data_IF_323827614114
#
_entry.id   IF_323827614114
#
_cell.length_a   1.000
_cell.length_b   1.000
_cell.length_c   1.000
_cell.angle_alpha   90.00
_cell.angle_beta   90.00
_cell.angle_gamma   90.00
#
_symmetry.space_group_name_H-M   'P 1'
#
loop_
_entity.id
_entity.type
_entity.pdbx_description
1 polymer ?
#
# COMPACT_ATOMS: atom_id res chain seq x y z
N UNK A 1 10.11 29.76 -16.57
CA UNK A 1 10.12 29.29 -14.77
C UNK A 1 10.09 31.36 -14.64
N UNK A 2 9.04 31.46 -13.50
CA UNK A 2 9.69 33.08 -13.21
C UNK A 2 10.81 32.85 -11.91
N UNK A 3 11.46 33.67 -12.29
CA UNK A 3 12.74 33.83 -11.08
C UNK A 3 12.23 33.51 -10.01
N UNK A 4 11.21 34.04 -9.09
CA UNK A 4 10.05 33.82 -7.87
C UNK A 4 9.82 32.28 -7.56
N UNK A 5 9.95 31.59 -8.88
CA UNK A 5 9.44 29.81 -8.86
C UNK A 5 10.96 29.05 -8.14
N UNK A 6 11.85 29.43 -8.94
CA UNK A 6 12.94 29.17 -8.59
C UNK A 6 13.68 29.27 -7.62
N UNK A 7 13.46 29.86 -6.99
CA UNK A 7 14.11 30.72 -5.47
C UNK A 7 13.22 29.67 -4.18
N UNK A 8 11.65 29.64 -4.51
CA UNK A 8 10.64 28.93 -3.75
C UNK A 8 11.01 26.97 -3.85
N UNK A 9 11.62 27.13 -5.29
CA UNK A 9 12.47 25.65 -5.49
C UNK A 9 13.52 25.44 -4.27
N UNK A 10 14.35 26.00 -4.83
CA UNK A 10 15.76 25.83 -4.04
C UNK A 10 15.23 25.70 -2.37
N UNK A 11 14.91 26.77 -2.18
CA UNK A 11 14.64 27.01 -0.69
C UNK A 11 13.89 25.52 -0.32
N UNK A 12 12.91 25.07 -0.60
CA UNK A 12 12.05 23.69 -0.41
C UNK A 12 13.07 22.74 -0.42
N UNK A 13 14.05 22.79 -1.29
CA UNK A 13 15.24 21.75 -1.65
C UNK A 13 15.96 21.47 -0.27
N UNK A 14 16.25 23.32 -0.11
CA UNK A 14 17.12 22.78 0.84
C UNK A 14 16.52 22.94 2.32
N UNK A 15 15.45 23.22 2.72
CA UNK A 15 14.88 22.81 4.15
C UNK A 15 14.65 21.31 3.66
N UNK A 16 13.99 20.47 3.01
CA UNK A 16 14.13 19.07 2.91
C UNK A 16 15.46 18.22 2.93
N UNK A 17 16.12 18.64 2.60
CA UNK A 17 17.75 18.46 2.45
C UNK A 17 18.30 18.43 3.97
N UNK A 18 17.81 19.04 4.88
CA UNK A 18 18.58 19.73 6.15
C UNK A 18 17.11 19.00 7.13
N UNK A 19 15.91 18.37 6.67
CA UNK A 19 15.34 18.05 7.45
C UNK A 19 15.40 15.83 7.59
N UNK A 20 16.00 15.69 6.11
CA UNK A 20 16.74 14.16 5.96
C UNK A 20 17.60 14.21 6.52
N UNK A 21 18.66 15.46 6.39
CA UNK A 21 20.44 15.14 7.54
C UNK A 21 19.73 15.21 8.86
N UNK A 22 18.97 15.89 9.50
CA UNK A 22 18.66 16.04 10.93
C UNK A 22 17.82 14.19 11.16
N UNK A 23 16.94 13.75 10.39
CA UNK A 23 16.22 12.78 10.98
C UNK A 23 17.38 11.57 10.27
N UNK A 24 18.32 11.54 9.86
CA UNK A 24 19.69 10.45 9.45
C UNK A 24 20.42 10.49 10.53
N UNK A 25 20.51 12.03 11.24
CA UNK A 25 21.62 12.32 12.12
C UNK A 25 21.69 11.81 13.79
N UNK A 26 19.86 12.06 13.57
CA UNK A 26 19.60 12.08 14.92
C UNK A 26 18.56 10.37 15.68
N UNK A 27 19.27 9.18 14.59
CA UNK A 27 18.65 7.78 14.78
C UNK A 27 17.57 7.48 15.01
N UNK A 28 16.58 8.10 14.57
CA UNK A 28 15.18 8.34 14.92
C UNK A 28 14.65 6.92 14.41
N UNK A 29 13.45 6.02 14.55
CA UNK A 29 13.14 5.02 14.00
C UNK A 29 11.62 4.97 14.75
N UNK A 30 10.66 4.41 13.49
CA UNK A 30 9.42 4.45 13.42
C UNK A 30 9.14 2.80 13.72
N UNK A 31 7.88 2.51 14.53
CA UNK A 31 7.22 1.38 14.29
C UNK A 31 5.88 1.32 14.97
N UNK A 32 4.99 0.47 14.54
CA UNK A 32 3.68 -0.02 14.08
C UNK A 32 3.48 -0.61 15.07
N UNK A 33 2.23 -0.50 16.29
CA UNK A 33 2.18 -1.06 17.01
C UNK A 33 0.53 -2.24 16.66
N UNK A 34 1.32 -3.19 17.19
CA UNK A 34 0.14 -4.09 16.60
C UNK A 34 -0.72 -4.84 17.79
N UNK A 35 -0.39 -4.38 19.22
CA UNK A 35 -1.29 -4.84 20.31
C UNK A 35 -1.83 -3.98 20.93
N UNK A 36 -2.59 -4.40 21.94
CA UNK A 36 -2.98 -3.52 22.83
C UNK A 36 -2.88 -3.29 24.15
N UNK A 37 -1.62 -3.78 24.35
CA UNK A 37 -0.73 -3.40 25.54
C UNK A 37 -0.25 -2.60 26.39
N UNK A 38 -0.02 -1.08 25.34
CA UNK A 38 -0.31 -0.29 26.07
C UNK A 38 -1.91 1.13 25.73
N UNK A 39 -2.39 0.37 25.94
CA UNK A 39 -4.36 1.24 26.05
C UNK A 39 -4.01 1.77 27.41
N UNK A 40 -4.66 2.89 27.93
CA UNK A 40 -5.23 3.35 26.71
C UNK A 40 -4.11 4.75 26.13
N UNK A 41 -3.06 4.94 26.93
CA UNK A 41 -2.25 5.99 26.23
C UNK A 41 -1.77 5.82 24.50
N UNK A 42 -1.47 4.50 24.03
CA UNK A 42 -1.22 3.91 22.60
C UNK A 42 -2.09 2.90 22.69
N UNK A 43 -2.96 3.30 21.59
CA UNK A 43 -4.27 2.61 21.15
C UNK A 43 -3.26 1.51 20.29
N UNK A 44 -3.62 0.36 19.76
CA UNK A 44 -3.79 -0.83 18.62
C UNK A 44 -3.61 0.29 17.02
N UNK A 45 -2.83 0.00 16.64
CA UNK A 45 -2.59 0.52 15.18
C UNK A 45 -2.34 2.13 15.04
N UNK A 46 -1.21 2.13 15.82
CA UNK A 46 -0.71 3.68 16.27
C UNK A 46 0.72 3.61 15.49
N UNK A 47 1.22 4.45 15.37
CA UNK A 47 2.16 4.89 14.55
C UNK A 47 3.05 5.29 15.77
N UNK A 48 4.49 4.67 16.64
CA UNK A 48 5.35 5.14 17.46
C UNK A 48 6.09 5.54 17.27
N UNK A 49 6.94 6.83 17.45
CA UNK A 49 8.68 7.11 16.86
C UNK A 49 9.13 7.37 17.75
N UNK A 50 10.15 7.00 17.95
CA UNK A 50 11.01 6.32 18.88
C UNK A 50 12.37 6.42 18.72
N UNK A 51 13.48 7.53 19.70
CA UNK A 51 15.12 7.98 19.02
C UNK A 51 15.94 7.19 20.47
N UNK A 52 17.40 6.87 20.04
CA UNK A 52 18.15 5.84 20.52
C UNK A 52 18.41 7.09 21.95
N UNK A 53 18.02 6.98 23.05
CA UNK A 53 18.97 7.84 23.92
C UNK A 53 19.74 6.53 24.72
N UNK A 54 21.06 7.26 25.71
CA UNK A 54 21.52 7.05 26.36
C UNK A 54 20.66 6.14 27.87
N UNK A 55 21.33 4.85 28.02
CA UNK A 55 20.77 4.10 28.92
C UNK A 55 20.24 4.38 30.13
N UNK A 56 21.57 5.26 30.93
CA UNK A 56 21.41 5.71 32.52
C UNK A 56 20.28 7.18 32.08
N UNK A 57 20.19 7.62 31.12
CA UNK A 57 18.86 8.69 30.70
C UNK A 57 17.23 8.36 31.29
N UNK A 58 17.02 7.29 30.92
CA UNK A 58 15.79 6.46 30.81
C UNK A 58 15.31 6.24 32.77
N UNK A 59 14.21 7.33 32.62
CA UNK A 59 13.55 7.50 33.82
C UNK A 59 12.12 6.63 33.93
N UNK A 60 11.76 6.34 34.98
CA UNK A 60 10.49 5.69 35.66
C UNK A 60 9.22 6.50 34.80
N UNK A 61 8.45 5.85 34.42
CA UNK A 61 7.66 6.38 33.94
C UNK A 61 7.81 6.71 31.79
N UNK A 62 8.86 6.44 31.88
CA UNK A 62 8.71 6.41 30.19
C UNK A 62 8.74 5.46 29.49
N UNK A 63 8.08 5.15 28.32
CA UNK A 63 7.68 4.38 27.16
C UNK A 63 9.24 4.00 26.52
N UNK A 64 9.59 2.58 26.87
CA UNK A 64 10.43 2.13 25.84
C UNK A 64 10.22 1.22 25.04
N UNK A 65 11.16 1.04 24.08
CA UNK A 65 10.88 -0.08 22.29
C UNK A 65 12.11 -0.88 23.05
N UNK A 66 11.96 -2.19 23.00
CA UNK A 66 13.57 -3.29 23.43
C UNK A 66 12.94 -4.70 22.92
N UNK A 67 13.96 -5.01 22.55
CA UNK A 67 13.71 -6.68 22.28
C UNK A 67 13.47 -7.58 22.66
N UNK A 68 12.28 -8.44 22.82
CA UNK A 68 11.78 -9.21 24.16
C UNK A 68 12.31 -10.65 23.97
N UNK A 69 13.40 -11.15 24.96
CA UNK A 69 14.12 -12.40 24.87
C UNK A 69 13.44 -13.57 24.84
N UNK A 70 11.96 -13.46 25.61
CA UNK A 70 11.23 -14.43 25.40
C UNK A 70 10.48 -14.81 24.36
N UNK A 71 9.78 -13.39 24.11
CA UNK A 71 8.52 -13.92 22.70
C UNK A 71 9.01 -13.47 21.23
N UNK A 72 10.80 -13.23 21.23
CA UNK A 72 11.73 -12.86 20.31
C UNK A 72 11.02 -11.98 18.97
N UNK A 73 9.82 -10.88 20.40
CA UNK A 73 9.46 -9.67 19.56
C UNK A 73 10.18 -8.59 19.70
N UNK A 74 9.90 -7.16 19.31
CA UNK A 74 9.82 -5.87 19.34
C UNK A 74 8.44 -5.61 20.36
N UNK A 75 8.79 -5.13 21.37
CA UNK A 75 7.66 -4.71 22.28
C UNK A 75 7.66 -3.73 22.82
N UNK A 76 7.05 -2.83 23.17
CA UNK A 76 6.71 -1.53 23.88
C UNK A 76 6.12 -1.23 25.19
N UNK A 77 6.64 -0.90 26.25
CA UNK A 77 6.33 -0.90 27.94
C UNK A 77 6.69 0.30 28.25
N UNK A 78 5.76 0.73 29.50
CA UNK A 78 6.22 1.54 30.23
C UNK A 78 7.31 1.31 31.32
N UNK A 79 8.63 1.73 31.54
CA UNK A 79 8.95 1.55 32.22
C UNK A 79 8.88 2.02 34.03
N UNK A 80 8.50 1.04 34.84
CA UNK A 80 8.24 1.17 36.60
C UNK A 80 9.26 1.47 37.30
N UNK A 81 10.32 0.73 37.14
CA UNK A 81 11.89 1.08 37.93
C UNK A 81 12.88 0.93 36.70
N UNK A 82 13.89 1.86 37.01
CA UNK A 82 15.66 1.41 36.80
C UNK A 82 15.93 1.29 37.67
N UNK A 83 16.50 -0.09 37.64
CA UNK A 83 18.16 -0.20 38.49
C UNK A 83 19.43 -0.06 37.95
N UNK A 84 19.99 0.31 37.78
CA UNK A 84 21.28 1.07 37.14
C UNK A 84 21.39 0.41 35.61
N UNK A 85 20.47 0.60 35.07
CA UNK A 85 20.15 0.50 33.51
C UNK A 85 19.38 -0.90 33.48
N UNK A 86 19.04 -1.66 33.74
CA UNK A 86 17.94 -2.82 34.03
C UNK A 86 16.65 -2.10 34.20
N UNK A 87 15.78 -2.27 33.43
CA UNK A 87 14.54 -1.53 33.16
C UNK A 87 13.41 -3.28 33.46
N UNK A 88 12.60 -2.34 34.76
CA UNK A 88 11.31 -3.47 35.03
C UNK A 88 9.96 -2.66 34.35
N UNK A 89 9.44 -3.38 33.62
CA UNK A 89 8.70 -2.89 32.69
C UNK A 89 7.56 -3.47 32.50
N UNK A 90 6.44 -2.98 32.33
CA UNK A 90 5.17 -2.97 32.41
C UNK A 90 4.17 -2.65 31.32
N UNK A 91 3.63 -3.35 30.63
CA UNK A 91 2.47 -2.69 29.71
C UNK A 91 0.97 -1.62 30.30
N UNK A 92 0.76 -0.73 29.95
CA UNK A 92 -0.24 -0.06 30.84
C UNK A 92 -1.58 -0.43 31.02
N UNK A 93 -2.29 -1.32 29.77
CA UNK A 93 -3.00 -2.55 29.70
C UNK A 93 -2.85 -3.83 30.94
N UNK A 94 -1.65 -4.24 31.49
CA UNK A 94 -1.22 -5.06 31.69
C UNK A 94 -1.65 -5.07 33.22
N UNK A 95 -1.81 -6.47 33.89
CA UNK A 95 -2.32 -6.25 35.55
C UNK A 95 -0.94 -6.19 36.05
N UNK A 96 -0.24 -7.21 35.60
CA UNK A 96 1.17 -6.97 36.30
C UNK A 96 2.32 -6.92 35.64
N UNK A 97 3.48 -6.63 36.49
CA UNK A 97 5.25 -5.78 35.85
C UNK A 97 5.19 -7.59 34.64
N UNK A 98 5.55 -6.75 33.83
CA UNK A 98 7.07 -7.73 32.81
C UNK A 98 7.67 -8.92 34.09
N UNK A 99 7.76 -10.12 33.48
CA UNK A 99 8.83 -10.74 34.44
C UNK A 99 10.47 -10.40 34.22
N UNK A 100 10.68 -10.84 33.19
CA UNK A 100 12.11 -9.96 32.36
C UNK A 100 12.42 -8.70 32.63
N UNK A 101 13.25 -8.75 33.39
CA UNK A 101 14.04 -7.47 32.90
C UNK A 101 14.72 -7.02 32.23
N UNK A 102 14.34 -5.88 31.34
CA UNK A 102 14.55 -5.69 30.04
C UNK A 102 16.37 -4.40 30.20
N UNK A 103 17.64 -5.34 29.68
CA UNK A 103 18.97 -5.32 30.33
C UNK A 103 19.17 -3.44 28.88
N UNK A 104 20.69 -2.90 29.16
CA UNK A 104 20.42 -2.25 27.87
C UNK A 104 20.69 -2.40 26.33
N UNK A 105 21.62 -3.29 26.44
CA UNK A 105 21.31 -4.53 25.47
C UNK A 105 20.58 -4.92 24.43
N UNK A 106 19.24 -4.39 25.00
CA UNK A 106 17.62 -5.12 24.43
C UNK A 106 17.25 -3.74 24.52
N UNK A 107 17.59 -2.56 24.83
CA UNK A 107 16.32 -1.91 24.78
C UNK A 107 17.11 -0.91 23.15
N UNK A 108 15.96 -0.63 22.25
CA UNK A 108 15.83 0.02 21.29
C UNK A 108 15.86 1.47 21.08
N UNK A 109 14.69 1.92 22.04
CA UNK A 109 15.02 3.44 22.22
C UNK A 109 13.89 4.04 23.27
N UNK A 110 13.88 5.20 23.50
CA UNK A 110 12.29 5.88 23.97
C UNK A 110 11.51 6.43 23.22
N UNK A 111 10.38 6.11 23.38
CA UNK A 111 8.91 7.02 22.05
C UNK A 111 9.07 8.17 22.84
N UNK A 112 9.17 9.15 21.62
CA UNK A 112 9.05 10.40 21.71
C UNK A 112 7.59 11.13 21.19
N UNK A 113 7.01 10.26 20.32
CA UNK A 113 5.49 10.49 20.01
C UNK A 113 4.75 9.34 19.96
N UNK A 114 3.44 9.29 20.01
CA UNK A 114 2.21 8.89 19.29
C UNK A 114 1.66 9.22 18.43
N UNK A 115 1.09 8.42 17.04
CA UNK A 115 0.16 9.38 16.11
C UNK A 115 -0.72 8.10 15.89
N UNK A 116 -1.99 7.97 16.90
CA UNK A 116 -3.08 6.81 16.60
C UNK A 116 -3.64 7.22 14.75
N UNK A 117 -3.11 5.89 14.35
CA UNK A 117 -3.44 5.95 13.15
C UNK A 117 -4.97 5.28 12.81
N UNK A 118 -5.70 4.66 13.80
CA UNK A 118 -6.70 3.40 14.39
C UNK A 118 -7.19 2.89 12.95
N UNK A 119 -8.23 3.15 12.69
CA UNK A 119 -8.74 2.47 11.23
C UNK A 119 -8.14 2.96 9.92
N UNK A 120 -7.83 4.17 9.92
CA UNK A 120 -7.10 5.38 8.69
C UNK A 120 -6.46 3.93 7.45
N UNK A 121 -5.58 3.07 8.11
CA UNK A 121 -4.95 2.42 8.15
C UNK A 121 -5.64 0.96 6.90
N UNK A 122 -6.80 0.56 7.67
CA UNK A 122 -7.51 -0.50 6.94
C UNK A 122 -8.69 0.66 5.97
N UNK A 123 -9.20 1.16 6.58
CA UNK A 123 -10.49 1.85 5.68
C UNK A 123 -9.18 2.59 4.38
N UNK A 124 -8.29 2.94 4.23
CA UNK A 124 -7.60 3.64 3.52
C UNK A 124 -6.93 2.19 2.17
N UNK A 125 -6.52 1.38 3.12
CA UNK A 125 -6.06 -0.14 2.11
C UNK A 125 -7.64 -0.45 1.30
N UNK A 126 -8.97 -0.96 2.20
CA UNK A 126 -9.65 -0.64 1.35
C UNK A 126 -10.25 -0.05 0.32
N UNK A 127 -10.28 1.32 -0.07
CA UNK A 127 -10.78 2.25 -0.64
C UNK A 127 -9.93 1.93 -2.27
N UNK A 128 -8.24 1.47 -1.48
CA UNK A 128 -7.37 1.13 -2.50
C UNK A 128 -7.81 0.21 -3.41
N UNK A 129 -8.27 -0.72 -3.02
CA UNK A 129 -8.56 -1.88 -3.86
C UNK A 129 -10.34 -1.66 -4.09
N UNK A 130 -11.03 -1.14 -3.57
CA UNK A 130 -12.27 -0.99 -4.24
C UNK A 130 -11.91 0.11 -5.86
N UNK A 131 -11.25 1.03 -5.50
CA UNK A 131 -10.25 2.04 -6.96
C UNK A 131 -9.88 0.58 -8.02
N UNK A 132 -9.10 -0.11 -7.16
CA UNK A 132 -7.88 -0.85 -8.62
C UNK A 132 -9.56 -1.84 -9.11
N UNK A 133 -10.34 -2.15 -8.37
CA UNK A 133 -11.45 -3.26 -8.64
C UNK A 133 -12.37 -2.49 -10.11
N UNK A 134 -12.66 -1.27 -9.09
CA UNK A 134 -13.46 -0.22 -10.41
C UNK A 134 -12.19 -0.05 -11.64
N UNK A 135 -11.31 0.29 -11.76
CA UNK A 135 -10.01 0.64 -12.73
C UNK A 135 -10.29 -1.05 -13.95
N UNK A 136 -10.14 -2.09 -12.96
CA UNK A 136 -10.17 -3.39 -13.74
C UNK A 136 -11.33 -3.58 -14.45
N UNK A 137 -12.27 -3.55 -13.70
CA UNK A 137 -13.62 -3.83 -14.53
C UNK A 137 -14.20 -2.81 -15.64
N UNK A 138 -13.34 -1.39 -15.16
CA UNK A 138 -13.85 -0.69 -16.70
C UNK A 138 -12.81 -1.39 -18.02
N UNK A 139 -12.07 -1.88 -17.75
CA UNK A 139 -10.90 -1.78 -18.76
C UNK A 139 -11.25 -3.68 -18.93
N UNK A 140 -11.85 -4.57 -18.40
CA UNK A 140 -12.28 -5.64 -19.26
C UNK A 140 -13.82 -5.51 -19.55
N UNK A 141 -14.70 -3.68 -19.63
CA UNK A 141 -16.06 -3.62 -20.17
C UNK A 141 -15.22 -3.27 -21.11
N UNK A 142 -13.92 -2.44 -21.89
CA UNK A 142 -13.40 -2.28 -22.98
C UNK A 142 -13.50 -2.94 -23.51
N UNK A 143 -12.77 -3.86 -23.45
CA UNK A 143 -11.97 -5.53 -23.97
C UNK A 143 -13.20 -5.94 -23.84
N UNK A 144 -14.02 -5.99 -23.46
CA UNK A 144 -15.51 -6.55 -23.94
C UNK A 144 -16.01 -5.98 -25.19
N UNK A 145 -15.92 -5.07 -25.28
CA UNK A 145 -17.00 -4.02 -26.23
C UNK A 145 -15.82 -4.08 -27.14
N UNK A 146 -14.62 -4.19 -27.14
CA UNK A 146 -13.49 -4.40 -28.20
C UNK A 146 -13.63 -5.85 -28.96
N UNK A 147 -13.95 -6.70 -27.73
CA UNK A 147 -14.32 -8.16 -28.49
C UNK A 147 -15.69 -8.20 -30.15
N UNK A 148 -16.44 -7.50 -28.95
CA UNK A 148 -17.89 -7.43 -29.56
C UNK A 148 -17.99 -6.65 -31.00
N UNK A 149 -17.43 -5.80 -30.80
CA UNK A 149 -16.94 -5.08 -32.32
C UNK A 149 -16.11 -5.82 -33.40
N UNK A 150 -14.86 -6.50 -33.07
CA UNK A 150 -14.41 -7.09 -34.12
C UNK A 150 -15.01 -8.13 -34.73
N UNK A 151 -15.74 -8.71 -33.67
CA UNK A 151 -16.42 -10.01 -34.53
C UNK A 151 -18.01 -9.70 -35.32
N UNK A 152 -18.43 -8.27 -35.05
CA UNK A 152 -19.05 -7.78 -35.82
C UNK A 152 -18.97 -7.47 -37.28
N UNK A 153 -17.62 -6.80 -37.29
CA UNK A 153 -16.94 -6.71 -38.47
C UNK A 153 -16.64 -7.72 -39.01
N UNK A 154 -16.11 -8.85 -38.66
CA UNK A 154 -15.96 -10.18 -39.28
C UNK A 154 -17.38 -11.02 -40.20
N UNK A 155 -18.54 -10.35 -39.20
CA UNK A 155 -20.11 -11.10 -39.98
C UNK A 155 -20.45 -10.27 -40.75
N UNK A 156 -20.33 -8.91 -40.82
CA UNK A 156 -20.87 -7.78 -41.69
C UNK A 156 -19.85 -7.82 -42.96
N UNK A 157 -18.30 -7.89 -43.24
CA UNK A 157 -18.09 -8.30 -44.62
C UNK A 157 -17.79 -10.25 -45.07
N UNK A 158 -18.04 -10.95 -44.02
CA UNK A 158 -18.86 -11.95 -44.50
C UNK A 158 -19.69 -12.34 -45.35
N UNK A 159 -21.10 -11.74 -44.64
CA UNK A 159 -22.26 -11.80 -45.57
C UNK A 159 -22.15 -10.77 -46.44
N UNK A 160 -21.84 -9.69 -46.67
CA UNK A 160 -21.33 -9.01 -47.76
C UNK A 160 -20.97 -9.75 -49.24
N UNK A 161 -19.84 -10.26 -48.42
CA UNK A 161 -19.09 -11.26 -49.53
C UNK A 161 -19.93 -12.58 -50.34
N UNK A 162 -20.18 -13.16 -49.37
CA UNK A 162 -21.78 -14.00 -49.89
C UNK A 162 -23.07 -14.01 -50.61
N UNK A 163 -23.36 -12.29 -50.09
CA UNK A 163 -24.16 -11.82 -50.89
C UNK A 163 -23.48 -11.26 -52.01
N UNK A 164 -22.45 -11.24 -52.06
CA UNK A 164 -21.95 -10.39 -53.50
C UNK A 164 -21.35 -11.98 -54.19
N UNK A 165 -21.24 -13.17 -53.80
CA UNK A 165 -20.85 -14.06 -54.55
C UNK A 165 -22.39 -14.98 -54.77
N UNK A 166 -22.99 -14.84 -54.11
CA UNK A 166 -24.68 -15.51 -54.63
C UNK A 166 -25.40 -14.44 -55.88
N UNK A 167 -24.81 -13.41 -55.50
CA UNK A 167 -25.08 -12.46 -56.77
C UNK A 167 -24.39 -12.39 -58.47
N UNK A 168 -23.09 -12.94 -58.07
CA UNK A 168 -22.24 -13.46 -59.27
C UNK A 168 -22.67 -14.60 -59.36
N UNK A 169 -23.27 -15.60 -59.11
CA UNK A 169 -23.46 -17.26 -59.26
C UNK A 169 -24.93 -17.27 -59.80
N UNK A 170 -25.98 -16.09 -59.47
CA UNK A 170 -27.16 -15.89 -60.54
C UNK A 170 -27.08 -15.29 -61.35
N UNK A 171 -26.02 -14.45 -61.80
CA UNK A 171 -25.58 -14.28 -62.66
C UNK A 171 -25.11 -14.69 -64.08
N UNK A 172 -24.19 -15.41 -63.73
CA UNK A 172 -23.41 -16.79 -64.28
C UNK A 172 -24.48 -17.83 -64.57
N UNK A 173 -25.94 -18.10 -63.82
CA UNK A 173 -26.54 -18.99 -64.38
C UNK A 173 -27.53 -18.83 -65.51
N UNK A 174 -28.01 -17.30 -65.24
CA UNK A 174 -28.54 -16.66 -66.59
C UNK A 174 -28.00 -16.62 -67.45
N UNK A 175 -26.60 -16.56 -68.11
CA UNK A 175 -26.07 -15.91 -68.89
C UNK A 175 -25.52 -17.77 -69.93
N UNK A 176 -25.60 -18.42 -68.92
CA UNK A 176 -24.92 -19.91 -69.51
C UNK A 176 -26.02 -20.75 -69.61
N UNK A 177 -27.38 -20.84 -70.12
CA UNK A 177 -28.21 -21.06 -70.46
C UNK A 177 -28.34 -21.09 -71.91
N UNK A 178 -27.38 -21.31 -73.00
CA UNK A 178 -27.80 -21.16 -74.51
C UNK A 178 -26.41 -21.98 -75.15
N UNK A 179 -26.42 -23.10 -74.70
CA UNK A 179 -25.80 -23.81 -75.65
C UNK A 179 -26.25 -25.79 -76.07
N UNK A 180 -26.77 -25.53 -77.58
CA UNK A 180 -27.26 -27.01 -77.60
C UNK A 180 -28.03 -27.53 -77.67
N UNK A 181 -29.14 -27.20 -78.82
CA UNK A 181 -29.98 -28.35 -79.20
C UNK A 181 -30.48 -28.18 -80.68
N UNK A 182 -30.06 -28.86 -80.98
CA UNK A 182 -30.39 -28.96 -82.81
C UNK A 182 -30.93 -30.42 -82.76
N UNK A 183 -31.79 -30.75 -83.74
CA UNK A 183 -33.03 -31.89 -83.77
C UNK A 183 -32.87 -31.75 -85.49
N UNK A 184 -32.89 -33.31 -85.88
CA UNK A 184 -32.94 -33.17 -87.36
C UNK A 184 -32.25 -32.79 -88.39
#
# INVERSE_FOLDING_TARGET
>A
MTKQAVWKIIIGLGILSCALYYCVYTNVRMFFVITGSMKPPIPASSLIISKKISYDQVKAGKVIIFNDQNTKRVTAHRVVENKEGNYVTKGDANEYQDRLVVHPVDMIGEVMGVFPLGDFVTVGLQVVFLALALILGMLLKQFLLFLKHGISHSTTTYNALCRFYLFRCAKKVVCGGRAGFSPG
#
